data_IF_466422471254
#
_entry.id   IF_466422471254
#
_cell.length_a   1.000
_cell.length_b   1.000
_cell.length_c   1.000
_cell.angle_alpha   90.00
_cell.angle_beta   90.00
_cell.angle_gamma   90.00
#
_symmetry.space_group_name_H-M   'P 1'
#
loop_
_entity.id
_entity.type
_entity.pdbx_description
1 polymer ?
#
# COMPACT_ATOMS: atom_id res chain seq x y z
N UNK A 1 -28.62 -7.19 22.33
CA UNK A 1 -28.25 -6.53 21.55
C UNK A 1 -28.68 -6.42 20.24
N UNK A 2 -29.50 -5.41 19.70
CA UNK A 2 -30.60 -6.25 18.37
C UNK A 2 -29.42 -6.11 17.20
N UNK A 3 -29.94 -6.88 16.06
CA UNK A 3 -29.29 -6.62 14.69
C UNK A 3 -28.58 -5.16 14.28
N UNK A 4 -29.64 -4.60 14.68
CA UNK A 4 -29.00 -2.98 14.43
C UNK A 4 -27.86 -2.79 14.55
N UNK A 5 -27.95 -2.69 16.55
CA UNK A 5 -26.37 -2.28 17.20
C UNK A 5 -25.39 -3.61 16.82
N UNK A 6 -25.98 -4.86 15.73
CA UNK A 6 -24.47 -5.42 15.72
C UNK A 6 -23.82 -4.91 14.26
N UNK A 7 -24.82 -4.30 13.38
CA UNK A 7 -24.35 -3.91 12.09
C UNK A 7 -23.28 -2.69 13.03
N UNK A 8 -23.91 -1.95 13.84
CA UNK A 8 -22.66 -0.45 13.82
C UNK A 8 -21.58 -0.49 14.99
N UNK A 9 -21.44 -1.77 15.62
CA UNK A 9 -20.73 -1.70 16.53
C UNK A 9 -19.79 -2.51 14.84
N UNK A 10 -19.78 -3.17 14.29
CA UNK A 10 -18.49 -4.14 13.44
C UNK A 10 -18.52 -2.85 11.84
N UNK A 11 -19.53 -2.43 12.12
CA UNK A 11 -19.44 -1.59 10.51
C UNK A 11 -19.62 -0.10 10.47
N UNK A 12 -19.54 0.41 11.82
CA UNK A 12 -19.69 1.84 12.09
C UNK A 12 -21.23 2.23 11.95
N UNK A 13 -21.28 3.54 11.80
CA UNK A 13 -22.24 3.93 11.13
C UNK A 13 -23.12 3.94 9.96
N UNK A 14 -23.98 3.73 10.01
CA UNK A 14 -24.98 3.75 8.98
C UNK A 14 -25.01 5.03 7.84
N UNK A 15 -24.22 4.91 6.62
CA UNK A 15 -24.20 6.37 5.64
C UNK A 15 -25.26 6.27 5.00
N UNK A 16 -26.02 5.32 4.50
CA UNK A 16 -27.25 5.30 3.61
C UNK A 16 -28.33 4.35 3.80
N UNK A 17 -29.37 4.30 3.20
CA UNK A 17 -30.73 3.02 3.02
C UNK A 17 -31.58 3.89 2.24
N UNK A 18 -31.74 2.95 1.33
CA UNK A 18 -32.73 2.81 0.16
C UNK A 18 -34.44 1.77 0.91
N UNK A 19 -35.13 2.74 0.78
CA UNK A 19 -36.22 1.98 0.70
C UNK A 19 -36.92 1.79 -0.82
N UNK A 20 -37.49 0.54 -0.76
CA UNK A 20 -38.26 0.05 -2.36
C UNK A 20 -39.26 -0.30 -1.87
N UNK A 21 -39.69 -0.11 -2.45
CA UNK A 21 -41.38 -0.90 -2.45
C UNK A 21 -41.42 -2.00 -1.93
N UNK A 22 -41.51 -3.21 -2.58
CA UNK A 22 -41.66 -4.46 -2.57
C UNK A 22 -40.99 -4.80 -1.23
N UNK A 23 -40.07 -4.21 -1.11
CA UNK A 23 -38.85 -4.71 0.21
C UNK A 23 -39.50 -4.14 1.55
N UNK A 24 -40.48 -2.89 1.24
CA UNK A 24 -40.75 -2.12 2.58
C UNK A 24 -42.14 -2.73 3.08
N UNK A 25 -42.95 -3.24 2.02
CA UNK A 25 -44.06 -3.52 2.45
C UNK A 25 -43.82 -5.11 3.16
N UNK A 26 -42.65 -5.61 3.48
CA UNK A 26 -42.21 -6.16 4.36
C UNK A 26 -41.15 -6.74 5.51
N UNK A 27 -40.88 -4.65 5.46
CA UNK A 27 -40.05 -4.31 6.68
C UNK A 27 -39.29 -4.59 6.24
N UNK A 28 -38.55 -4.36 4.98
CA UNK A 28 -37.26 -4.73 4.80
C UNK A 28 -36.29 -3.33 4.18
N UNK A 29 -35.18 -3.57 4.87
CA UNK A 29 -34.51 -2.06 3.67
C UNK A 29 -33.29 -2.41 3.63
N UNK A 30 -32.60 -1.65 2.80
CA UNK A 30 -31.23 -1.94 1.68
C UNK A 30 -30.65 -0.58 2.68
N UNK A 31 -29.50 -1.00 3.36
CA UNK A 31 -28.34 -0.30 4.12
C UNK A 31 -27.31 0.02 4.00
N UNK A 32 -26.13 0.70 3.89
CA UNK A 32 -24.90 1.31 3.44
C UNK A 32 -24.10 1.73 4.71
N UNK A 33 -22.84 1.08 4.33
CA UNK A 33 -21.62 1.42 5.47
C UNK A 33 -20.57 1.75 4.34
N UNK A 34 -19.60 2.59 4.74
CA UNK A 34 -18.40 3.15 4.30
C UNK A 34 -17.04 2.58 4.72
N UNK A 35 -16.00 2.73 4.29
CA UNK A 35 -15.08 2.06 5.32
C UNK A 35 -14.71 1.11 5.80
N UNK A 36 -15.55 0.07 5.16
CA UNK A 36 -15.55 -1.11 5.86
C UNK A 36 -15.84 -2.58 4.69
N UNK A 37 -15.31 -3.86 4.84
CA UNK A 37 -13.86 -3.81 6.04
C UNK A 37 -12.63 -3.61 5.96
N UNK A 38 -12.66 -2.35 4.86
CA UNK A 38 -11.43 -2.06 4.79
C UNK A 38 -11.67 -0.02 4.03
N UNK A 39 -10.79 0.32 4.52
CA UNK A 39 -10.71 1.89 4.01
C UNK A 39 -11.66 1.75 2.31
N UNK A 40 -11.71 2.61 2.30
CA UNK A 40 -12.66 2.74 0.65
C UNK A 40 -13.91 2.08 0.04
N UNK A 41 -13.71 0.87 1.23
CA UNK A 41 -14.35 -0.47 0.79
C UNK A 41 -16.16 0.65 0.78
N UNK A 42 -17.08 -0.02 0.08
CA UNK A 42 -18.52 0.24 0.47
C UNK A 42 -19.19 -1.19 0.51
N UNK A 43 -19.51 -0.85 1.81
CA UNK A 43 -20.55 -2.31 2.00
C UNK A 43 -22.30 -2.16 1.90
N UNK A 44 -23.05 -3.16 1.16
CA UNK A 44 -24.32 -3.02 1.24
C UNK A 44 -24.80 -4.27 2.17
N UNK A 45 -26.06 -4.26 2.81
CA UNK A 45 -26.55 -5.62 3.39
C UNK A 45 -28.05 -5.74 3.60
N UNK A 46 -28.79 -6.07 3.41
CA UNK A 46 -30.01 -6.39 3.95
C UNK A 46 -30.60 -6.09 5.26
N UNK A 47 -31.37 -5.76 5.87
CA UNK A 47 -31.90 -5.12 7.33
C UNK A 47 -33.41 -5.70 7.22
N UNK A 48 -33.45 -6.58 7.88
CA UNK A 48 -34.87 -7.07 8.03
C UNK A 48 -35.74 -8.41 7.54
N UNK A 49 -34.46 -9.00 6.79
CA UNK A 49 -35.01 -9.89 5.87
C UNK A 49 -34.81 -11.13 7.05
N UNK A 50 -33.55 -11.16 7.66
CA UNK A 50 -33.65 -11.97 9.33
C UNK A 50 -34.74 -12.22 9.98
N UNK A 51 -36.11 -11.38 9.68
CA UNK A 51 -37.46 -11.09 10.44
C UNK A 51 -38.37 -12.74 9.49
N UNK A 52 -38.17 -12.77 8.54
CA UNK A 52 -38.28 -13.99 7.76
C UNK A 52 -37.50 -15.74 8.12
N UNK A 53 -38.02 -15.93 8.29
CA UNK A 53 -37.69 -17.73 8.12
C UNK A 53 -37.43 -18.30 7.16
N UNK A 54 -35.81 -18.28 6.39
CA UNK A 54 -35.71 -19.09 5.81
C UNK A 54 -35.35 -20.73 5.76
N UNK A 55 -35.51 -21.50 4.51
CA UNK A 55 -35.19 -23.00 5.01
C UNK A 55 -33.93 -23.50 3.93
N UNK A 56 -32.98 -24.28 4.44
CA UNK A 56 -32.08 -24.82 4.13
C UNK A 56 -32.75 -26.22 2.94
N UNK A 57 -32.04 -26.78 2.29
CA UNK A 57 -32.59 -27.75 1.27
C UNK A 57 -32.83 -29.23 2.44
N UNK A 58 -31.94 -29.34 3.60
CA UNK A 58 -32.28 -30.28 4.44
C UNK A 58 -33.67 -29.57 5.36
N UNK A 59 -34.19 -28.59 5.19
CA UNK A 59 -35.43 -28.53 6.02
C UNK A 59 -34.68 -27.60 6.94
N UNK A 60 -33.82 -27.55 7.30
CA UNK A 60 -33.49 -26.70 9.03
C UNK A 60 -34.01 -25.18 8.73
N UNK A 61 -34.23 -24.35 9.87
CA UNK A 61 -34.44 -22.99 10.10
C UNK A 61 -33.34 -22.00 9.67
N UNK A 62 -33.18 -21.92 9.04
CA UNK A 62 -32.47 -20.43 9.84
C UNK A 62 -33.05 -19.05 9.44
N UNK A 63 -32.11 -17.76 9.48
CA UNK A 63 -32.18 -16.05 9.16
C UNK A 63 -30.77 -15.82 9.27
N UNK A 64 -30.96 -15.18 7.99
CA UNK A 64 -30.00 -14.47 6.97
C UNK A 64 -30.04 -13.04 6.76
N UNK A 65 -28.99 -12.40 6.67
CA UNK A 65 -29.04 -11.00 5.85
C UNK A 65 -27.68 -11.03 4.60
N UNK A 66 -28.74 -10.80 3.56
CA UNK A 66 -27.70 -10.86 2.50
C UNK A 66 -26.47 -9.48 2.53
N UNK A 67 -25.04 -9.73 2.10
CA UNK A 67 -24.24 -8.66 2.36
C UNK A 67 -23.31 -8.51 0.43
N UNK A 68 -23.13 -7.43 0.40
CA UNK A 68 -21.89 -7.52 -0.95
C UNK A 68 -21.06 -6.40 -0.24
N UNK A 69 -19.85 -6.52 -0.85
CA UNK A 69 -18.73 -5.25 -0.26
C UNK A 69 -17.78 -5.35 -1.71
N UNK A 70 -17.46 -4.12 -2.05
CA UNK A 70 -16.18 -3.72 -3.29
C UNK A 70 -15.51 -2.30 -2.72
N UNK A 71 -14.82 -2.05 -3.46
CA UNK A 71 -14.05 -0.63 -3.65
C UNK A 71 -14.55 0.13 -4.43
N UNK A 72 -14.91 -0.68 -5.97
CA UNK A 72 -15.22 0.51 -6.84
C UNK A 72 -16.38 1.17 -6.66
N UNK A 73 -16.26 2.21 -6.56
CA UNK A 73 -17.24 3.63 -6.12
C UNK A 73 -18.52 3.67 -7.34
N UNK A 74 -17.70 3.55 -8.74
CA UNK A 74 -18.68 3.00 -9.79
C UNK A 74 -19.52 2.07 -10.25
N UNK A 75 -19.14 1.27 -8.90
CA UNK A 75 -20.14 -0.03 -8.88
C UNK A 75 -21.30 -0.31 -7.70
N UNK A 76 -21.60 0.85 -7.03
CA UNK A 76 -22.27 1.04 -6.00
C UNK A 76 -23.82 0.63 -6.79
N UNK A 77 -24.37 1.11 -7.49
CA UNK A 77 -25.52 0.82 -7.85
C UNK A 77 -25.65 -0.43 -8.27
N UNK A 78 -24.58 -1.10 -9.18
CA UNK A 78 -24.79 -2.95 -9.01
C UNK A 78 -24.86 -3.50 -7.83
N UNK A 79 -24.04 -3.14 -7.09
CA UNK A 79 -24.12 -3.68 -5.48
C UNK A 79 -25.34 -3.63 -4.70
N UNK A 80 -26.52 -2.28 -4.88
CA UNK A 80 -27.71 -2.05 -4.69
C UNK A 80 -28.34 -3.52 -5.17
N UNK A 81 -28.24 -2.89 -6.69
CA UNK A 81 -29.31 -4.30 -7.64
C UNK A 81 -28.95 -5.62 -7.16
N UNK A 82 -27.81 -6.07 -6.91
CA UNK A 82 -27.76 -7.16 -6.51
C UNK A 82 -28.49 -7.73 -5.37
N UNK A 83 -27.91 -6.73 -4.36
CA UNK A 83 -28.60 -7.06 -2.63
C UNK A 83 -29.96 -7.35 -2.74
N UNK A 84 -30.65 -6.48 -3.57
CA UNK A 84 -32.12 -6.47 -3.99
C UNK A 84 -32.75 -7.75 -4.59
N UNK A 85 -31.98 -8.18 -5.65
CA UNK A 85 -32.42 -9.00 -6.39
C UNK A 85 -31.80 -10.71 -5.03
N UNK A 86 -30.88 -10.83 -4.66
CA UNK A 86 -30.94 -11.91 -3.68
C UNK A 86 -31.66 -12.06 -2.20
N UNK A 87 -31.91 -10.49 -2.27
CA UNK A 87 -32.85 -10.41 -1.03
C UNK A 87 -34.32 -10.67 -0.97
N UNK A 88 -34.59 -10.31 -2.45
CA UNK A 88 -35.96 -10.69 -3.33
C UNK A 88 -36.40 -11.84 -3.22
N UNK A 89 -35.28 -12.33 -3.73
CA UNK A 89 -35.25 -14.05 -4.29
C UNK A 89 -35.24 -14.87 -2.83
N UNK A 90 -34.78 -14.89 -1.63
CA UNK A 90 -34.58 -15.49 -0.52
C UNK A 90 -36.12 -15.29 -0.11
N UNK A 91 -36.52 -14.01 0.00
CA UNK A 91 -38.35 -13.86 0.39
C UNK A 91 -39.36 -14.15 -0.24
N UNK A 92 -38.95 -14.35 -1.52
CA UNK A 92 -39.98 -14.98 -2.28
C UNK A 92 -39.89 -16.55 -2.35
N UNK A 93 -38.65 -16.68 -2.29
CA UNK A 93 -38.69 -18.16 -2.44
C UNK A 93 -38.55 -19.59 -0.98
N UNK A 94 -38.34 -18.52 -0.22
CA UNK A 94 -37.99 -19.05 1.22
C UNK A 94 -37.09 -19.87 1.69
N UNK A 95 -36.13 -20.07 0.64
CA UNK A 95 -35.00 -20.78 0.66
C UNK A 95 -33.89 -19.55 1.41
N UNK A 96 -32.77 -20.24 1.93
CA UNK A 96 -31.57 -19.80 2.74
C UNK A 96 -30.48 -20.20 1.90
N UNK A 97 -29.65 -19.26 1.49
CA UNK A 97 -28.25 -19.97 1.37
C UNK A 97 -26.80 -20.36 1.67
N UNK A 98 -26.96 -21.75 0.82
CA UNK A 98 -25.88 -22.42 1.89
C UNK A 98 -24.42 -21.85 1.20
N UNK A 99 -23.89 -21.82 2.80
CA UNK A 99 -22.10 -21.68 2.45
C UNK A 99 -21.83 -22.41 1.34
N UNK A 100 -20.80 -21.91 0.14
CA UNK A 100 -19.56 -22.86 -0.39
C UNK A 100 -20.99 -23.19 -2.47
N UNK A 101 -22.14 -22.44 -2.54
CA UNK A 101 -22.92 -22.65 -3.27
C UNK A 101 -22.70 -21.40 -4.31
N UNK A 102 -22.50 -21.31 -5.28
CA UNK A 102 -22.71 -19.99 -6.48
C UNK A 102 -24.07 -19.91 -7.53
N UNK A 103 -24.51 -18.73 -7.57
CA UNK A 103 -25.41 -18.35 -8.27
C UNK A 103 -25.37 -17.84 -9.74
N UNK A 104 -25.33 -17.98 -10.64
CA UNK A 104 -25.38 -17.63 -12.00
C UNK A 104 -25.71 -16.36 -11.67
N UNK A 105 -24.40 -14.78 -12.49
CA UNK A 105 -24.54 -13.72 -12.49
C UNK A 105 -25.70 -13.22 -13.25
N UNK A 106 -26.35 -12.47 -12.54
CA UNK A 106 -27.77 -11.01 -12.92
C UNK A 106 -27.10 -10.21 -14.25
N UNK A 107 -28.36 -10.90 -15.27
CA UNK A 107 -27.63 -10.08 -16.53
C UNK A 107 -27.24 -8.83 -16.47
N UNK A 108 -26.65 -8.19 -17.52
CA UNK A 108 -26.26 -6.48 -17.09
C UNK A 108 -25.52 -6.12 -15.97
N UNK A 109 -25.41 -6.48 -14.66
CA UNK A 109 -25.37 -6.12 -13.59
C UNK A 109 -23.55 -6.95 -13.67
N UNK A 110 -22.97 -5.64 -13.06
CA UNK A 110 -21.19 -5.62 -12.92
C UNK A 110 -20.90 -6.42 -14.41
N UNK A 111 -21.64 -6.05 -15.76
CA UNK A 111 -20.94 -7.30 -16.58
C UNK A 111 -19.80 -6.80 -17.59
N UNK A 112 -19.33 -5.15 -16.99
CA UNK A 112 -18.25 -4.84 -17.43
C UNK A 112 -16.65 -5.59 -16.81
N UNK A 113 -16.93 -6.34 -15.77
CA UNK A 113 -16.04 -6.94 -14.99
C UNK A 113 -15.57 -8.24 -15.27
N UNK A 114 -16.25 -9.06 -16.33
CA UNK A 114 -16.65 -10.42 -16.79
C UNK A 114 -16.89 -11.52 -15.56
N UNK A 115 -17.20 -11.14 -14.50
CA UNK A 115 -17.71 -11.92 -13.67
C UNK A 115 -18.52 -13.27 -13.92
N UNK A 116 -18.51 -14.09 -13.54
CA UNK A 116 -19.50 -15.38 -13.96
C UNK A 116 -20.58 -15.52 -13.26
N UNK A 117 -20.44 -15.74 -11.84
CA UNK A 117 -20.98 -16.05 -10.96
C UNK A 117 -21.26 -15.36 -9.58
N UNK A 118 -21.85 -15.45 -8.56
CA UNK A 118 -21.99 -14.69 -7.25
C UNK A 118 -21.60 -16.26 -6.37
N UNK A 119 -20.57 -16.30 -5.68
CA UNK A 119 -19.99 -17.66 -4.88
C UNK A 119 -20.47 -17.10 -3.19
N UNK A 120 -21.50 -17.80 -2.43
CA UNK A 120 -21.93 -17.95 -1.12
C UNK A 120 -20.63 -18.14 0.38
N UNK A 121 -20.63 -16.94 1.11
CA UNK A 121 -19.16 -17.56 1.66
C UNK A 121 -19.86 -16.73 3.26
N UNK A 122 -18.98 -16.72 4.03
CA UNK A 122 -18.59 -15.80 5.41
C UNK A 122 -18.54 -14.69 5.18
N UNK A 123 -18.73 -13.60 5.82
CA UNK A 123 -18.04 -12.05 5.27
C UNK A 123 -16.62 -12.17 6.05
N UNK A 124 -15.60 -13.15 5.78
CA UNK A 124 -14.33 -13.40 6.78
C UNK A 124 -13.27 -12.40 6.56
N UNK A 125 -13.90 -11.15 5.78
CA UNK A 125 -12.80 -10.16 6.02
C UNK A 125 -13.42 -8.91 7.33
N UNK A 126 -13.75 -9.46 8.05
CA UNK A 126 -15.07 -9.04 8.89
C UNK A 126 -14.32 -9.59 10.01
N UNK A 127 -14.48 -8.99 11.10
CA UNK A 127 -14.01 -9.57 12.61
C UNK A 127 -14.90 -10.69 12.88
N UNK A 128 -14.10 -12.25 13.22
CA UNK A 128 -14.87 -13.58 13.60
C UNK A 128 -16.40 -13.13 14.44
N UNK A 129 -16.45 -11.83 14.90
CA UNK A 129 -17.61 -11.78 15.93
C UNK A 129 -18.55 -11.16 15.00
N UNK A 130 -18.67 -10.99 13.78
CA UNK A 130 -19.32 -10.37 13.12
C UNK A 130 -20.19 -11.47 12.09
N UNK A 131 -19.69 -12.61 11.96
CA UNK A 131 -20.36 -13.64 11.03
C UNK A 131 -21.63 -14.39 11.73
N UNK A 132 -21.67 -14.22 13.15
CA UNK A 132 -22.64 -14.28 13.83
C UNK A 132 -23.71 -13.89 14.83
N UNK A 133 -24.68 -13.21 14.59
CA UNK A 133 -25.59 -12.47 15.69
C UNK A 133 -26.41 -13.50 16.23
N UNK A 134 -25.66 -12.85 17.91
CA UNK A 134 -27.24 -13.64 18.96
C UNK A 134 -28.39 -12.74 19.36
N UNK A 135 -29.45 -13.24 18.78
CA UNK A 135 -30.87 -12.00 19.20
C UNK A 135 -31.16 -12.63 20.35
N UNK A 136 -31.68 -11.48 21.21
CA UNK A 136 -32.56 -11.56 22.44
C UNK A 136 -33.87 -12.15 21.50
N UNK A 137 -34.29 -13.34 22.43
CA UNK A 137 -35.71 -13.82 22.12
C UNK A 137 -36.73 -12.78 22.79
N UNK A 138 -36.59 -11.89 24.01
CA UNK A 138 -37.05 -11.03 24.64
C UNK A 138 -37.49 -9.56 23.56
N UNK A 139 -36.84 -9.81 22.79
CA UNK A 139 -36.80 -8.41 22.08
C UNK A 139 -37.36 -8.59 20.67
N UNK A 140 -38.03 -10.14 20.50
CA UNK A 140 -38.64 -10.68 19.32
C UNK A 140 -37.50 -10.67 17.95
N UNK A 141 -36.59 -10.97 18.30
CA UNK A 141 -35.40 -11.06 17.36
C UNK A 141 -34.81 -12.86 17.35
N UNK A 142 -34.77 -13.10 16.14
CA UNK A 142 -34.13 -14.88 15.46
C UNK A 142 -33.31 -15.08 16.71
N UNK A 143 -33.46 -16.19 17.46
CA UNK A 143 -32.03 -16.50 18.23
C UNK A 143 -30.98 -16.34 17.44
N UNK A 144 -30.88 -16.73 16.47
CA UNK A 144 -29.01 -16.67 15.48
C UNK A 144 -29.60 -16.12 14.24
N UNK A 145 -28.72 -14.89 13.73
CA UNK A 145 -29.00 -14.42 12.62
C UNK A 145 -27.56 -14.55 11.96
N UNK A 146 -27.13 -15.37 10.40
CA UNK A 146 -25.93 -15.22 9.93
C UNK A 146 -25.92 -13.98 8.62
N UNK A 147 -25.00 -13.48 8.86
CA UNK A 147 -24.76 -12.06 7.45
C UNK A 147 -24.27 -13.47 6.31
N UNK A 148 -24.70 -13.07 5.43
CA UNK A 148 -24.13 -14.04 3.86
C UNK A 148 -23.40 -12.93 2.86
N UNK A 149 -22.48 -13.31 2.93
CA UNK A 149 -21.62 -12.51 2.34
C UNK A 149 -21.42 -13.01 0.75
N UNK A 150 -21.91 -12.34 -0.41
CA UNK A 150 -21.69 -12.52 -1.44
C UNK A 150 -20.80 -11.77 -2.88
N UNK A 151 -19.52 -12.94 -2.82
CA UNK A 151 -18.42 -12.92 -4.01
C UNK A 151 -18.81 -13.41 -5.75
N UNK A 152 -18.09 -11.80 -5.76
CA UNK A 152 -18.20 -12.05 -7.60
C UNK A 152 -16.90 -13.25 -8.06
N UNK A 153 -17.17 -13.83 -8.29
CA UNK A 153 -16.54 -14.93 -9.23
C UNK A 153 -16.42 -15.33 -10.90
N UNK A 154 -15.11 -15.68 -10.89
CA UNK A 154 -15.12 -15.48 -12.89
C UNK A 154 -15.33 -17.51 -12.68
N UNK A 155 -15.43 -17.22 -14.72
CA UNK A 155 -15.58 -18.47 -14.79
C UNK A 155 -14.63 -19.57 -14.71
N UNK A 156 -13.32 -19.39 -14.36
CA UNK A 156 -12.06 -19.85 -14.43
C UNK A 156 -12.04 -20.58 -12.67
N UNK A 157 -12.76 -19.87 -11.89
CA UNK A 157 -13.28 -19.72 -10.68
C UNK A 157 -14.11 -20.64 -10.19
N UNK A 158 -15.35 -20.77 -11.10
CA UNK A 158 -16.24 -21.77 -11.23
C UNK A 158 -15.75 -23.15 -11.73
N UNK A 159 -14.94 -23.02 -12.68
CA UNK A 159 -14.10 -24.37 -13.21
C UNK A 159 -13.42 -24.90 -11.95
N UNK A 160 -12.90 -24.35 -11.32
CA UNK A 160 -11.71 -24.69 -9.93
C UNK A 160 -12.42 -25.41 -9.18
N UNK A 161 -13.69 -24.91 -8.69
CA UNK A 161 -14.71 -25.49 -7.56
C UNK A 161 -15.42 -26.68 -7.95
N UNK A 162 -15.38 -26.64 -9.41
CA UNK A 162 -16.29 -28.16 -10.39
C UNK A 162 -14.91 -29.03 -10.08
N UNK A 163 -13.89 -28.47 -10.61
CA UNK A 163 -12.73 -29.75 -10.59
C UNK A 163 -11.98 -30.27 -9.19
N UNK A 164 -11.88 -29.06 -7.88
CA UNK A 164 -11.12 -29.60 -6.74
C UNK A 164 -12.13 -29.13 -6.23
N UNK A 165 -13.35 -28.77 -6.06
CA UNK A 165 -14.40 -28.52 -4.91
C UNK A 165 -14.27 -27.47 -3.91
N UNK A 166 -15.14 -27.37 -2.94
CA UNK A 166 -15.42 -26.08 -2.55
C UNK A 166 -14.27 -26.40 -1.15
N UNK A 167 -14.13 -27.01 -0.64
CA UNK A 167 -12.93 -26.80 0.52
C UNK A 167 -11.56 -25.89 -0.31
N UNK A 168 -11.05 -26.47 -1.20
CA UNK A 168 -9.80 -26.40 -1.72
C UNK A 168 -10.02 -24.62 -2.28
N UNK A 169 -11.32 -23.98 -2.60
CA UNK A 169 -11.43 -22.79 -3.10
C UNK A 169 -11.73 -22.26 -1.94
N UNK A 170 -12.21 -22.74 -0.86
CA UNK A 170 -12.14 -21.60 0.23
C UNK A 170 -10.94 -21.47 0.89
N UNK A 171 -9.96 -22.27 0.70
CA UNK A 171 -8.82 -22.15 1.40
C UNK A 171 -8.20 -21.22 0.50
N UNK A 172 -8.24 -20.94 -0.81
CA UNK A 172 -7.75 -20.33 -1.72
C UNK A 172 -8.17 -18.65 -1.08
N UNK A 173 -9.67 -18.56 -1.19
CA UNK A 173 -10.10 -17.22 -0.64
C UNK A 173 -9.71 -16.67 0.46
N UNK A 174 -9.51 -17.53 2.16
CA UNK A 174 -9.23 -17.10 2.63
C UNK A 174 -7.63 -16.55 2.81
N UNK A 175 -6.90 -17.14 1.81
CA UNK A 175 -5.69 -16.41 1.10
C UNK A 175 -6.02 -15.19 0.97
N UNK A 176 -6.67 -14.73 0.28
CA UNK A 176 -6.62 -13.55 -0.03
C UNK A 176 -6.96 -12.79 0.51
N UNK A 177 -6.44 -11.33 0.90
CA UNK A 177 -6.15 -10.18 1.37
C UNK A 177 -7.47 -9.21 1.52
N UNK A 178 -7.75 -8.42 0.69
CA UNK A 178 -8.62 -7.86 0.52
C UNK A 178 -9.02 -7.46 -1.38
N UNK A 179 -8.56 -8.55 -1.84
CA UNK A 179 -8.47 -8.97 -3.39
C UNK A 179 -10.13 -8.71 -4.03
N UNK A 180 -10.49 -9.71 -3.11
CA UNK A 180 -11.87 -10.42 -3.51
C UNK A 180 -12.93 -8.62 -3.40
N UNK A 181 -12.66 -7.68 -2.57
CA UNK A 181 -13.36 -6.31 -3.14
C UNK A 181 -13.20 -5.89 -4.35
N UNK A 182 -11.85 -5.82 -4.95
CA UNK A 182 -11.54 -5.01 -6.26
C UNK A 182 -12.16 -6.05 -6.96
N UNK A 183 -13.56 -5.13 -7.70
CA UNK A 183 -13.99 -5.87 -9.45
C UNK A 183 -13.08 -5.84 -10.11
N UNK A 184 -11.63 -5.40 -10.33
CA UNK A 184 -10.74 -4.97 -11.24
C UNK A 184 -9.64 -6.10 -11.19
N UNK A 185 -9.96 -7.28 -10.00
CA UNK A 185 -8.93 -8.41 -9.82
C UNK A 185 -8.80 -8.78 -11.06
N UNK A 186 -7.87 -9.87 -10.74
CA UNK A 186 -7.64 -10.86 -11.59
C UNK A 186 -8.49 -12.15 -10.78
N UNK A 187 -8.54 -13.08 -12.48
CA UNK A 187 -9.10 -14.49 -11.08
C UNK A 187 -8.07 -15.14 -10.75
N UNK A 188 -8.23 -15.69 -9.32
CA UNK A 188 -7.66 -16.51 -8.34
C UNK A 188 -7.06 -17.70 -9.23
N UNK A 189 -7.19 -18.29 -10.32
CA UNK A 189 -7.02 -19.46 -11.27
C UNK A 189 -7.60 -19.24 -12.71
N UNK A 190 -6.67 -19.65 -13.67
CA UNK A 190 -6.88 -20.14 -14.46
C UNK A 190 -6.38 -19.20 -16.03
N UNK A 191 -5.93 -17.82 -15.25
CA UNK A 191 -5.04 -17.24 -16.59
C UNK A 191 -3.22 -17.15 -16.29
N UNK A 192 -2.81 -18.42 -16.13
CA UNK A 192 -1.74 -18.54 -15.96
C UNK A 192 -0.48 -17.98 -16.49
N UNK A 193 -1.04 -17.41 -17.93
CA UNK A 193 -0.03 -15.73 -18.63
C UNK A 193 -0.36 -14.24 -17.73
N UNK A 194 -1.44 -14.45 -17.13
CA UNK A 194 -1.04 -13.17 -16.71
C UNK A 194 -0.79 -12.86 -15.00
N UNK A 195 -1.39 -14.04 -14.24
CA UNK A 195 -0.38 -14.10 -13.09
C UNK A 195 1.28 -14.81 -13.05
N UNK A 196 1.37 -15.44 -14.29
CA UNK A 196 2.82 -15.29 -14.22
C UNK A 196 3.33 -14.29 -14.79
N UNK A 197 2.26 -13.62 -15.92
CA UNK A 197 3.70 -11.91 -15.84
C UNK A 197 3.26 -11.10 -14.76
N UNK A 198 2.92 -11.19 -13.90
CA UNK A 198 2.48 -10.45 -12.81
C UNK A 198 3.71 -10.72 -12.13
N UNK A 199 3.93 -12.22 -11.24
CA UNK A 199 4.38 -12.62 -10.32
C UNK A 199 5.97 -12.59 -11.19
N UNK A 200 6.26 -12.55 -12.68
CA UNK A 200 7.21 -12.10 -13.06
C UNK A 200 8.43 -10.84 -12.84
N UNK A 201 7.20 -9.54 -12.40
CA UNK A 201 7.41 -8.18 -12.24
C UNK A 201 8.19 -7.90 -11.17
N UNK A 202 9.04 -7.17 -10.76
CA UNK A 202 9.31 -6.59 -9.23
C UNK A 202 8.19 -5.71 -8.10
N UNK A 203 7.89 -6.55 -7.23
CA UNK A 203 6.65 -6.37 -6.48
C UNK A 203 7.19 -5.17 -5.43
N UNK A 204 6.76 -4.31 -5.15
CA UNK A 204 7.10 -3.13 -4.03
C UNK A 204 5.77 -3.38 -3.12
N UNK A 205 6.28 -2.76 -2.05
CA UNK A 205 5.75 -2.70 -1.25
C UNK A 205 6.22 -1.03 -0.69
N UNK A 206 4.94 -0.05 -0.84
CA UNK A 206 5.12 1.25 -0.37
C UNK A 206 4.12 1.79 0.59
N UNK A 207 4.65 2.77 1.90
CA UNK A 207 4.30 3.39 2.56
C UNK A 207 4.55 4.53 2.75
N UNK A 208 3.49 5.63 2.62
CA UNK A 208 3.48 6.73 2.33
C UNK A 208 3.29 7.03 4.15
N UNK A 209 4.66 8.66 4.25
CA UNK A 209 5.16 8.46 5.12
C UNK A 209 5.11 10.10 5.94
N UNK A 210 4.54 10.21 7.08
CA UNK A 210 4.45 11.61 7.88
C UNK A 210 5.57 12.18 7.75
N UNK A 211 5.68 13.28 7.13
CA UNK A 211 6.90 13.92 7.61
C UNK A 211 7.37 14.83 8.74
N UNK A 212 8.21 14.33 9.31
CA UNK A 212 8.06 14.53 11.25
C UNK A 212 9.35 14.53 11.27
N UNK A 213 10.20 15.55 12.94
CA UNK A 213 11.28 15.08 12.91
C UNK A 213 11.48 13.43 13.43
N UNK A 214 10.63 13.02 14.27
CA UNK A 214 10.71 11.74 14.53
C UNK A 214 10.81 11.12 13.19
N UNK A 215 10.24 10.95 11.66
CA UNK A 215 10.73 10.37 10.55
C UNK A 215 12.14 10.55 10.37
N UNK A 216 13.12 11.79 10.33
CA UNK A 216 14.19 12.18 10.15
C UNK A 216 15.09 11.59 11.24
N UNK A 217 14.59 11.26 12.69
CA UNK A 217 15.83 11.41 14.05
C UNK A 217 15.38 9.20 13.93
N UNK A 218 14.24 8.71 13.77
CA UNK A 218 14.12 7.06 13.93
C UNK A 218 14.04 6.18 12.70
N UNK A 219 13.38 6.78 11.55
CA UNK A 219 13.45 5.92 10.33
C UNK A 219 14.61 5.67 9.61
N UNK A 220 15.18 7.25 9.32
CA UNK A 220 15.81 7.34 7.73
C UNK A 220 17.15 8.03 8.77
N UNK A 221 17.39 8.35 9.86
CA UNK A 221 18.74 8.39 11.08
C UNK A 221 20.05 9.33 10.15
N UNK A 222 19.20 10.31 9.85
CA UNK A 222 20.64 10.90 9.13
C UNK A 222 20.23 12.33 9.59
N UNK A 223 21.57 13.54 9.34
CA UNK A 223 21.37 14.94 9.60
C UNK A 223 20.64 15.59 8.20
N UNK A 224 19.05 15.78 8.32
CA UNK A 224 18.63 16.46 7.08
C UNK A 224 17.88 16.99 8.01
N UNK A 225 17.55 18.39 7.62
CA UNK A 225 16.95 19.17 7.95
C UNK A 225 15.97 19.98 7.01
N UNK A 226 14.70 19.89 7.30
CA UNK A 226 13.71 20.46 6.07
C UNK A 226 13.73 21.77 5.63
N UNK A 227 14.71 22.47 4.98
CA UNK A 227 14.48 24.09 4.89
C UNK A 227 13.66 24.09 3.56
N UNK A 228 12.61 23.77 3.50
CA UNK A 228 12.30 23.47 2.11
C UNK A 228 11.50 23.20 2.27
N UNK A 229 9.46 23.52 1.22
CA UNK A 229 8.41 22.54 1.05
C UNK A 229 8.62 20.82 1.00
N UNK A 230 9.35 19.74 1.24
CA UNK A 230 9.23 18.75 1.25
C UNK A 230 7.52 18.61 1.82
N UNK A 231 6.77 17.76 0.65
CA UNK A 231 5.18 17.73 1.44
C UNK A 231 5.00 15.83 1.22
N UNK A 232 5.47 15.18 0.60
CA UNK A 232 5.72 13.91 0.45
C UNK A 232 6.89 13.30 0.37
N UNK A 233 6.58 11.91 1.58
CA UNK A 233 7.92 11.05 1.93
C UNK A 233 7.02 9.46 1.31
N UNK A 234 7.78 8.32 0.93
CA UNK A 234 7.56 7.18 0.74
C UNK A 234 8.47 6.11 1.15
N UNK A 235 8.51 5.05 1.85
CA UNK A 235 9.42 4.39 2.08
C UNK A 235 8.66 2.87 1.17
N UNK A 236 9.87 2.67 0.32
CA UNK A 236 9.83 1.61 -0.82
C UNK A 236 10.52 0.67 -0.40
N UNK A 237 9.92 -0.96 -0.90
CA UNK A 237 10.72 -1.96 -0.08
C UNK A 237 10.04 -3.15 -1.12
N UNK A 238 11.46 -3.47 -1.91
CA UNK A 238 11.12 -4.81 -2.76
C UNK A 238 10.84 -6.06 -1.86
N UNK A 239 9.55 -6.66 -2.35
CA UNK A 239 9.01 -7.80 -1.52
C UNK A 239 9.92 -8.99 -2.53
N UNK A 240 10.96 -9.55 -1.63
CA UNK A 240 11.89 -10.44 -2.52
C UNK A 240 12.28 -11.65 -1.16
N UNK A 241 12.07 -12.81 -1.16
CA UNK A 241 11.64 -14.05 -0.34
C UNK A 241 13.24 -14.55 -0.11
N UNK A 242 14.80 -13.74 -0.67
CA UNK A 242 16.00 -13.90 -0.85
C UNK A 242 15.92 -12.76 0.65
N UNK A 243 17.07 -13.52 1.92
CA UNK A 243 17.64 -13.25 2.67
C UNK A 243 18.94 -12.01 2.11
N UNK A 244 18.53 -10.73 1.89
CA UNK A 244 19.35 -9.81 2.14
C UNK A 244 19.38 -8.75 0.73
N UNK A 245 18.58 -7.94 0.65
CA UNK A 245 17.21 -7.18 -0.37
C UNK A 245 18.49 -6.37 -1.16
N UNK A 246 19.56 -5.58 -0.55
CA UNK A 246 20.02 -4.57 -1.14
C UNK A 246 20.58 -4.67 -2.03
N UNK A 247 20.77 -5.94 -2.82
CA UNK A 247 21.37 -5.90 -4.16
C UNK A 247 19.99 -5.40 -5.00
N UNK A 248 19.20 -6.22 -5.17
CA UNK A 248 18.04 -6.28 -5.61
C UNK A 248 17.50 -5.10 -5.74
N UNK A 249 17.08 -4.00 -4.45
CA UNK A 249 17.17 -2.52 -4.33
C UNK A 249 18.06 -1.96 -4.58
N UNK A 250 19.37 -2.20 -4.84
CA UNK A 250 20.31 -0.92 -5.82
C UNK A 250 20.05 -1.55 -7.40
N UNK A 251 19.98 -2.50 -7.70
CA UNK A 251 19.32 -2.63 -9.00
C UNK A 251 17.54 -1.88 -9.75
N UNK A 252 17.14 -2.00 -8.66
CA UNK A 252 15.61 -1.16 -8.44
C UNK A 252 16.02 0.52 -8.59
N UNK A 253 17.04 0.84 -7.93
CA UNK A 253 17.82 2.19 -7.89
C UNK A 253 17.90 2.67 -8.60
N UNK A 254 18.87 1.53 -9.66
CA UNK A 254 19.30 1.85 -10.79
C UNK A 254 18.43 2.47 -11.84
N UNK A 255 17.62 1.33 -12.58
CA UNK A 255 16.80 1.25 -13.03
C UNK A 255 15.35 2.20 -12.80
N UNK A 256 14.67 2.72 -11.64
CA UNK A 256 14.41 3.96 -10.73
C UNK A 256 14.75 4.99 -11.95
N UNK A 257 16.19 5.70 -11.41
CA UNK A 257 16.74 6.53 -11.85
C UNK A 257 16.90 6.60 -12.80
N UNK A 258 17.07 5.76 -14.12
CA UNK A 258 17.34 5.60 -15.74
C UNK A 258 15.88 6.08 -16.18
N UNK A 259 15.07 5.60 -15.63
CA UNK A 259 13.60 5.45 -16.38
C UNK A 259 13.32 6.65 -15.97
N UNK A 260 13.40 7.41 -14.99
CA UNK A 260 13.09 8.86 -15.36
C UNK A 260 13.56 9.50 -16.30
N UNK A 261 14.53 9.14 -16.96
CA UNK A 261 15.40 10.12 -18.15
C UNK A 261 15.64 11.65 -18.29
N UNK A 262 15.96 11.59 -16.70
CA UNK A 262 16.42 13.23 -16.26
C UNK A 262 17.72 13.29 -15.30
N UNK A 263 19.00 13.45 -16.39
CA UNK A 263 20.31 13.86 -15.82
C UNK A 263 20.25 15.14 -16.09
N UNK A 264 21.05 16.00 -15.33
CA UNK A 264 22.23 15.50 -14.41
C UNK A 264 21.47 14.99 -12.92
N UNK A 265 21.84 13.58 -12.46
CA UNK A 265 21.58 13.41 -11.31
C UNK A 265 22.86 13.80 -10.47
N UNK A 266 22.61 14.29 -8.81
CA UNK A 266 23.52 14.25 -7.85
C UNK A 266 23.63 13.05 -7.17
N UNK A 267 24.59 12.36 -6.80
CA UNK A 267 24.69 11.79 -5.81
C UNK A 267 25.45 12.35 -4.49
N UNK A 268 24.83 12.25 -3.91
CA UNK A 268 25.82 12.65 -2.42
C UNK A 268 26.03 11.36 -1.30
N UNK A 269 27.02 11.11 -1.28
CA UNK A 269 27.88 10.10 -0.08
C UNK A 269 28.58 10.61 0.99
N UNK A 270 28.71 9.97 2.26
CA UNK A 270 30.10 10.44 2.94
C UNK A 270 30.73 9.22 2.94
N UNK A 271 31.69 10.24 3.14
CA UNK A 271 33.86 8.99 3.04
C UNK A 271 34.21 9.68 4.02
N UNK A 272 35.17 8.53 4.44
CA UNK A 272 36.30 8.95 5.88
C UNK A 272 37.71 9.61 4.93
N UNK A 273 38.03 10.40 5.53
CA UNK A 273 39.52 11.38 5.03
C UNK A 273 40.65 10.21 4.64
N UNK A 274 40.36 8.86 5.03
CA UNK A 274 41.50 7.77 4.68
C UNK A 274 41.02 7.63 3.04
N UNK A 275 39.55 7.42 2.55
CA UNK A 275 39.05 7.32 1.31
C UNK A 275 38.42 8.43 0.25
N UNK A 276 39.23 9.89 0.91
CA UNK A 276 39.06 10.93 -0.41
C UNK A 276 39.69 11.02 -1.11
N UNK A 277 41.24 10.03 -1.45
CA UNK A 277 42.38 10.13 -1.68
C UNK A 277 41.73 8.67 -3.21
N UNK A 278 40.86 8.39 -2.27
CA UNK A 278 40.43 6.74 -3.67
C UNK A 278 38.98 7.13 -4.30
N UNK A 279 38.30 8.27 -3.63
CA UNK A 279 37.25 8.74 -4.14
C UNK A 279 37.79 9.58 -5.18
N UNK A 280 38.54 10.35 -5.02
CA UNK A 280 39.08 11.80 -5.60
C UNK A 280 40.09 10.87 -6.95
N UNK A 281 40.10 9.79 -7.17
CA UNK A 281 41.02 9.05 -8.03
C UNK A 281 39.87 8.52 -9.22
N UNK A 282 39.34 7.88 -8.58
CA UNK A 282 37.84 7.45 -8.90
C UNK A 282 37.33 8.27 -9.95
N UNK A 283 37.02 9.47 -9.40
CA UNK A 283 36.01 10.46 -9.79
C UNK A 283 37.27 10.99 -11.13
N UNK A 284 38.39 11.20 -10.92
CA UNK A 284 39.29 11.59 -11.82
C UNK A 284 39.58 10.22 -12.81
N UNK A 285 39.57 9.12 -12.70
CA UNK A 285 39.92 8.03 -13.99
C UNK A 285 38.29 7.91 -14.92
N UNK A 286 37.10 8.23 -14.07
CA UNK A 286 36.06 7.93 -14.75
C UNK A 286 35.59 9.61 -15.44
N UNK A 287 36.40 10.58 -15.17
CA UNK A 287 36.10 12.07 -15.81
C UNK A 287 35.03 12.68 -14.86
N UNK A 288 34.18 12.22 -13.93
CA UNK A 288 32.90 13.01 -12.80
C UNK A 288 33.79 13.94 -12.18
N UNK A 289 32.44 14.91 -12.54
CA UNK A 289 32.29 16.42 -12.39
C UNK A 289 32.32 16.44 -10.32
N UNK A 290 32.54 16.63 -9.53
CA UNK A 290 32.25 16.68 -8.04
C UNK A 290 32.32 17.78 -7.07
N UNK A 291 31.90 18.20 -6.41
CA UNK A 291 32.21 19.09 -5.10
C UNK A 291 32.24 18.04 -3.34
N UNK A 292 32.91 18.85 -2.77
CA UNK A 292 33.27 17.90 -1.25
C UNK A 292 32.77 19.10 -0.39
N UNK A 293 32.72 18.65 0.55
CA UNK A 293 32.36 19.45 2.19
C UNK A 293 32.69 18.48 2.55
N UNK A 294 33.73 19.25 4.00
CA UNK A 294 34.51 18.44 5.27
C UNK A 294 33.58 19.04 6.30
N UNK A 295 33.30 17.83 7.09
CA UNK A 295 32.57 18.01 8.20
C UNK A 295 32.88 18.72 9.64
N UNK A 296 32.46 19.52 10.50
CA UNK A 296 32.71 20.05 11.31
C UNK A 296 33.11 18.64 12.53
N UNK A 297 34.43 19.28 12.98
CA UNK A 297 35.12 18.26 14.18
C UNK A 297 34.58 17.81 15.17
N UNK A 298 33.15 18.52 15.30
CA UNK A 298 32.40 18.11 16.31
C UNK A 298 31.34 17.03 16.15
N UNK A 299 31.34 16.53 15.08
CA UNK A 299 30.54 15.45 14.95
C UNK A 299 31.35 13.95 13.99
N UNK A 300 32.61 14.05 13.70
CA UNK A 300 33.34 12.94 13.62
C UNK A 300 33.55 11.41 14.84
N UNK A 301 32.01 10.84 14.40
CA UNK A 301 32.12 9.61 15.64
C UNK A 301 31.95 8.49 13.85
N UNK A 302 32.63 7.40 14.79
CA UNK A 302 32.65 6.14 14.30
C UNK A 302 31.39 5.38 13.71
N UNK A 303 30.78 5.92 13.84
CA UNK A 303 29.23 4.94 13.23
C UNK A 303 28.08 5.00 14.60
N UNK A 304 27.13 5.21 14.35
CA UNK A 304 25.73 5.31 15.20
C UNK A 304 25.36 6.03 16.58
N UNK A 305 24.74 6.92 16.42
CA UNK A 305 24.08 7.63 17.24
C UNK A 305 24.62 7.61 19.09
N UNK A 306 24.93 9.15 18.71
CA UNK A 306 24.74 9.49 20.69
C UNK A 306 25.88 8.70 21.29
N UNK A 307 26.63 7.78 20.51
CA UNK A 307 28.10 7.25 21.89
C UNK A 307 29.08 7.44 21.75
N UNK A 308 29.94 8.57 22.56
CA UNK A 308 31.10 9.59 22.57
C UNK A 308 32.36 8.11 22.04
N UNK A 309 32.60 8.36 20.71
CA UNK A 309 33.99 7.66 20.09
C UNK A 309 33.99 9.14 19.41
N UNK A 310 34.60 10.15 19.77
CA UNK A 310 35.29 11.58 18.59
C UNK A 310 36.47 10.69 17.86
N UNK A 311 36.26 10.39 17.03
CA UNK A 311 37.38 10.03 15.48
C UNK A 311 37.92 11.57 15.34
N UNK A 312 39.29 11.36 15.25
CA UNK A 312 40.06 12.71 14.96
C UNK A 312 40.13 12.68 13.54
N UNK A 313 39.63 11.71 12.53
CA UNK A 313 39.91 11.89 11.01
C UNK A 313 38.88 12.64 10.63
N UNK A 314 39.21 13.46 10.13
CA UNK A 314 38.45 14.57 8.67
C UNK A 314 37.26 13.82 8.18
N UNK A 315 36.17 13.87 7.93
CA UNK A 315 34.87 12.88 7.17
C UNK A 315 34.54 13.97 5.97
N UNK A 316 33.98 13.54 5.00
CA UNK A 316 33.47 14.24 3.67
C UNK A 316 32.05 14.05 3.64
N UNK A 317 31.45 14.91 2.72
CA UNK A 317 30.42 14.03 1.80
C UNK A 317 31.29 14.75 0.15
N UNK A 318 30.41 14.05 -0.30
CA UNK A 318 30.62 14.18 -1.74
C UNK A 318 29.20 14.09 -2.57
N UNK A 319 29.36 15.17 -3.70
CA UNK A 319 28.64 15.59 -4.34
C UNK A 319 28.43 15.42 -5.74
N UNK A 320 28.51 13.75 -6.42
CA UNK A 320 28.96 13.85 -7.90
C UNK A 320 27.84 13.83 -8.71
N UNK A 321 28.34 14.69 -10.16
CA UNK A 321 27.05 15.27 -10.83
C UNK A 321 27.00 13.84 -11.93
N UNK A 322 25.87 13.20 -11.76
CA UNK A 322 25.99 12.20 -12.73
C UNK A 322 24.88 12.86 -14.12
N UNK A 323 26.22 12.46 -15.31
CA UNK A 323 25.59 13.07 -16.56
C UNK A 323 24.85 11.79 -17.22
N UNK A 324 25.18 10.38 -17.51
CA UNK A 324 24.56 9.80 -17.66
C UNK A 324 23.95 8.13 -17.06
N UNK A 325 23.64 7.14 -17.57
CA UNK A 325 23.24 5.97 -17.21
C UNK A 325 24.46 5.35 -17.04
N UNK A 326 26.00 5.87 -17.68
CA UNK A 326 26.98 4.84 -17.23
C UNK A 326 27.59 5.44 -15.67
N UNK A 327 28.00 6.72 -15.69
CA UNK A 327 28.01 7.31 -14.51
C UNK A 327 27.26 6.41 -13.45
N UNK A 328 25.78 6.69 -13.57
CA UNK A 328 25.00 6.13 -12.59
C UNK A 328 25.65 4.72 -12.02
N UNK A 329 25.48 3.98 -12.73
CA UNK A 329 26.00 2.46 -12.60
C UNK A 329 27.18 2.38 -12.20
N UNK A 330 28.26 3.05 -12.13
CA UNK A 330 29.45 3.53 -11.15
C UNK A 330 29.59 4.40 -10.20
N UNK A 331 28.53 4.80 -10.09
CA UNK A 331 28.73 5.66 -8.81
C UNK A 331 27.67 4.84 -8.13
N UNK A 332 27.04 3.87 -8.03
CA UNK A 332 26.08 2.47 -7.33
C UNK A 332 27.11 1.95 -7.10
N UNK A 333 27.94 1.50 -8.13
CA UNK A 333 29.05 0.00 -7.44
C UNK A 333 29.91 0.81 -6.61
N UNK A 334 30.20 2.24 -6.77
CA UNK A 334 31.42 2.39 -5.57
C UNK A 334 30.79 3.22 -4.62
N UNK A 335 29.85 3.26 -4.56
CA UNK A 335 29.18 4.16 -3.08
C UNK A 335 28.45 3.58 -2.40
N UNK A 336 27.61 2.62 -3.05
CA UNK A 336 26.24 2.12 -2.06
C UNK A 336 27.11 0.99 -0.85
N UNK A 337 27.62 0.70 -0.93
CA UNK A 337 28.78 -0.10 0.23
C UNK A 337 28.11 1.18 1.31
N UNK A 338 28.34 2.31 1.25
CA UNK A 338 27.87 3.48 2.18
C UNK A 338 26.51 3.23 2.98
N UNK A 339 25.58 3.15 3.02
CA UNK A 339 24.44 2.41 3.37
C UNK A 339 24.72 1.45 4.01
N UNK A 340 25.14 0.33 3.82
CA UNK A 340 25.78 -0.98 4.69
C UNK A 340 26.75 -0.33 5.54
N UNK A 341 27.38 0.50 5.78
CA UNK A 341 27.81 0.86 6.94
C UNK A 341 26.86 2.25 7.81
N UNK A 342 25.92 1.78 7.75
CA UNK A 342 24.66 3.41 7.95
C UNK A 342 25.01 5.10 7.91
N UNK A 343 25.97 5.19 6.61
CA UNK A 343 26.37 6.08 6.16
C UNK A 343 25.08 7.14 5.66
N UNK A 344 25.44 7.90 5.38
CA UNK A 344 24.47 9.27 4.19
C UNK A 344 24.83 8.26 2.81
N UNK A 345 23.80 7.58 1.94
CA UNK A 345 23.95 7.70 0.58
C UNK A 345 22.41 8.17 -0.08
N UNK A 346 22.78 9.27 -0.67
CA UNK A 346 21.11 9.95 -1.59
C UNK A 346 21.57 10.31 -3.15
N UNK A 347 20.61 10.34 -3.79
CA UNK A 347 20.32 11.08 -5.32
C UNK A 347 19.37 12.13 -5.26
N UNK A 348 20.00 13.24 -5.43
CA UNK A 348 18.49 14.35 -6.20
C UNK A 348 19.00 14.57 -7.32
N UNK A 349 17.56 15.39 -8.09
CA UNK A 349 17.65 15.91 -9.48
C UNK A 349 17.77 17.35 -9.57
N UNK A 350 18.48 18.01 -7.81
CA UNK A 350 18.73 19.79 -8.12
C UNK A 350 20.25 19.33 -7.62
N UNK A 351 20.73 20.61 -8.19
CA UNK A 351 22.40 20.89 -7.70
C UNK A 351 22.42 21.69 -6.71
N UNK A 352 21.18 22.27 -6.39
CA UNK A 352 21.28 23.56 -4.87
C UNK A 352 20.84 22.78 -3.87
N UNK A 353 21.34 21.25 -3.74
CA UNK A 353 21.40 20.97 -2.26
C UNK A 353 22.74 21.63 -1.49
N UNK A 354 22.76 22.19 -0.20
CA UNK A 354 23.46 22.89 0.11
C UNK A 354 24.02 22.60 1.64
N UNK A 355 25.18 22.37 1.75
CA UNK A 355 25.05 21.68 3.78
C UNK A 355 25.75 23.22 3.94
N UNK A 356 24.67 23.84 4.87
CA UNK A 356 25.02 24.90 5.86
C UNK A 356 24.93 24.34 6.98
N UNK A 357 25.85 25.67 8.06
CA UNK A 357 26.66 25.52 9.41
C UNK A 357 26.04 26.05 9.95
N UNK A 358 24.96 25.69 10.95
CA UNK A 358 24.48 26.50 12.43
C UNK A 358 25.33 26.80 13.26
N UNK A 359 25.53 27.95 13.80
CA UNK A 359 26.97 28.48 14.42
C UNK A 359 25.98 29.87 15.83
N UNK A 360 26.40 28.91 16.90
CA UNK A 360 26.65 29.64 17.98
C UNK A 360 27.72 30.52 17.84
N UNK A 361 26.77 31.98 18.10
CA UNK A 361 28.28 33.10 18.50
C UNK A 361 27.92 33.47 19.81
N UNK A 362 28.88 33.07 20.96
CA UNK A 362 28.88 34.00 22.21
C UNK A 362 30.03 35.09 22.35
N UNK A 363 30.04 36.00 22.89
CA UNK A 363 31.00 37.16 23.11
C UNK A 363 32.64 36.39 23.29
N UNK A 364 32.91 35.27 23.56
CA UNK A 364 34.25 34.80 23.59
C UNK A 364 34.21 33.58 22.17
N UNK A 365 33.47 33.13 22.39
CA UNK A 365 33.89 32.11 20.92
C UNK A 365 32.51 31.49 20.16
N UNK A 366 32.82 31.50 18.94
CA UNK A 366 31.39 30.35 17.85
C UNK A 366 32.16 29.17 17.70
N UNK A 367 31.04 28.66 18.12
CA UNK A 367 30.78 27.26 18.23
C UNK A 367 29.97 26.55 16.82
N UNK A 368 30.39 25.68 15.93
CA UNK A 368 29.28 25.17 14.77
C UNK A 368 28.63 24.63 16.09
N UNK A 369 27.21 24.49 15.77
CA UNK A 369 26.54 24.08 16.28
C UNK A 369 26.13 22.66 15.71
N UNK A 370 25.67 22.77 13.87
CA UNK A 370 25.48 21.71 13.39
C UNK A 370 25.96 21.69 11.83
N UNK A 371 26.23 20.34 11.33
CA UNK A 371 26.17 20.70 9.74
C UNK A 371 24.27 20.47 9.17
N UNK A 372 24.14 21.02 8.06
CA UNK A 372 22.47 20.59 7.31
C UNK A 372 22.50 20.73 6.90
N UNK A 373 21.80 19.54 5.53
CA UNK A 373 21.73 19.41 4.36
C UNK A 373 19.96 20.45 4.41
N UNK A 374 20.34 21.63 3.10
CA UNK A 374 19.03 22.35 2.88
C UNK A 374 18.34 21.92 1.33
N UNK A 375 17.40 21.86 0.97
CA UNK A 375 16.30 21.12 0.13
C UNK A 375 15.68 22.61 -0.51
N UNK A 376 15.86 22.67 -1.69
CA UNK A 376 14.90 23.88 -2.36
C UNK A 376 13.46 23.50 -2.76
N UNK A 377 12.79 24.52 -2.99
CA UNK A 377 11.73 24.23 -3.31
C UNK A 377 10.78 23.62 -4.05
N UNK A 378 10.92 23.11 -5.45
CA UNK A 378 10.99 22.02 -6.04
C UNK A 378 12.34 20.85 -6.01
N UNK A 379 12.69 19.35 -5.33
CA UNK A 379 13.27 18.67 -5.35
C UNK A 379 12.56 17.41 -5.05
N UNK A 380 13.11 16.23 -5.48
CA UNK A 380 13.04 14.98 -5.77
C UNK A 380 14.41 14.53 -4.75
N UNK A 381 13.96 13.51 -3.49
CA UNK A 381 15.63 13.17 -3.29
C UNK A 381 15.04 11.45 -2.74
N UNK A 382 16.00 10.92 -3.18
CA UNK A 382 16.01 9.49 -3.09
C UNK A 382 17.05 8.82 -2.09
N UNK A 383 16.97 8.56 -0.68
CA UNK A 383 17.97 8.14 0.32
C UNK A 383 17.50 6.59 0.16
N UNK A 384 18.69 5.89 0.36
CA UNK A 384 19.51 3.95 0.74
C UNK A 384 19.17 4.47 2.09
N UNK A 385 18.06 3.36 2.48
CA UNK A 385 17.87 3.21 4.04
C UNK A 385 19.34 2.66 4.69
N UNK A 386 19.25 2.58 6.50
CA UNK A 386 20.38 2.11 6.64
C UNK A 386 20.20 0.31 5.94
N UNK A 387 21.10 0.00 6.44
CA UNK A 387 21.54 -1.99 5.72
C UNK A 387 21.43 -1.65 3.90
N UNK A 388 20.78 -0.70 3.47
CA UNK A 388 20.96 -0.54 1.80
C UNK A 388 19.22 -1.35 1.51
N UNK A 389 18.38 -1.96 2.35
CA UNK A 389 17.43 -2.70 1.64
C UNK A 389 16.37 -2.11 1.19
N UNK A 390 16.22 -1.02 1.52
CA UNK A 390 15.21 -0.01 1.11
C UNK A 390 15.07 1.42 0.94
N UNK A 391 14.18 2.21 0.33
CA UNK A 391 14.17 3.49 -0.55
C UNK A 391 13.35 4.35 0.61
N UNK A 392 14.27 5.55 0.55
CA UNK A 392 12.92 6.86 1.02
C UNK A 392 13.06 7.69 -0.35
N UNK A 393 12.08 7.55 -1.17
CA UNK A 393 11.45 9.11 -1.59
C UNK A 393 11.08 9.59 -1.28
N UNK A 394 11.69 11.21 -1.21
CA UNK A 394 11.53 12.14 -0.51
C UNK A 394 10.74 13.13 -1.74
N UNK A 395 9.94 13.97 -1.81
CA UNK A 395 9.57 14.71 -3.15
C UNK A 395 8.48 16.19 -2.79
N UNK A 396 8.45 16.96 -3.26
CA UNK A 396 7.44 17.95 -3.54
C UNK A 396 7.28 18.91 -4.56
N UNK A 397 7.89 17.88 -5.75
CA UNK A 397 7.59 17.93 -7.34
C UNK A 397 6.07 17.87 -7.94
N UNK A 398 4.69 18.24 -8.27
CA UNK A 398 4.04 17.68 -8.21
C UNK A 398 3.89 16.26 -9.03
N UNK A 399 4.95 16.13 -10.06
CA UNK A 399 5.31 14.59 -10.56
C UNK A 399 4.85 13.23 -9.37
N UNK A 400 5.46 13.62 -7.92
CA UNK A 400 5.63 12.34 -6.63
C UNK A 400 5.17 13.09 -5.20
N UNK A 401 4.10 14.33 -5.92
CA UNK A 401 3.58 15.46 -4.61
C UNK A 401 1.94 15.24 -3.89
N UNK A 402 1.53 14.68 -5.15
CA UNK A 402 -0.27 15.13 -5.03
C UNK A 402 -0.74 15.04 -3.98
N UNK A 403 -2.33 15.74 -4.12
CA UNK A 403 -3.11 16.06 -2.77
C UNK A 403 -3.95 14.00 -3.55
N UNK A 404 -4.91 13.63 -1.83
CA UNK A 404 -5.81 12.48 -1.76
C UNK A 404 -6.65 12.15 -2.88
N UNK A 405 -6.93 13.27 -3.68
CA UNK A 405 -8.38 13.36 -4.06
C UNK A 405 -7.86 13.22 -5.58
N UNK A 406 -7.00 12.65 -5.94
CA UNK A 406 -6.83 11.75 -7.34
C UNK A 406 -5.86 10.56 -6.86
N UNK A 407 -5.45 9.80 -8.24
CA UNK A 407 -5.19 8.53 -8.53
C UNK A 407 -3.89 8.66 -8.31
N UNK A 408 -3.34 9.13 -6.74
CA UNK A 408 -1.78 9.23 -6.80
C UNK A 408 -0.66 7.82 -7.18
N UNK A 409 -1.42 6.45 -7.15
CA UNK A 409 -0.68 5.46 -7.22
C UNK A 409 -0.55 5.27 -8.60
N UNK A 410 -1.48 5.98 -9.44
CA UNK A 410 -1.47 5.58 -11.03
C UNK A 410 -0.31 6.33 -11.02
N UNK A 411 0.41 7.78 -10.73
CA UNK A 411 0.87 8.72 -11.34
C UNK A 411 2.61 8.14 -10.42
N UNK A 412 2.50 7.77 -9.51
CA UNK A 412 3.66 7.14 -8.74
C UNK A 412 4.03 5.83 -9.86
N UNK A 413 3.41 4.84 -10.85
CA UNK A 413 3.16 3.82 -11.28
C UNK A 413 4.19 4.06 -12.60
N UNK A 414 3.30 5.45 -13.13
CA UNK A 414 4.03 6.02 -14.34
C UNK A 414 5.74 6.35 -13.86
N UNK A 415 5.79 6.66 -13.14
CA UNK A 415 7.20 6.97 -12.56
C UNK A 415 8.18 5.38 -12.48
N UNK A 416 7.48 4.47 -12.43
CA UNK A 416 8.19 3.06 -11.98
C UNK A 416 8.69 2.50 -12.86
N UNK A 417 9.67 2.16 -13.02
CA UNK A 417 10.25 1.11 -14.22
C UNK A 417 8.88 -0.42 -14.80
N UNK A 418 8.84 0.02 -15.98
CA UNK A 418 7.67 -1.08 -16.72
C UNK A 418 7.25 -2.75 -16.17
N UNK A 419 8.43 -2.74 -15.42
CA UNK A 419 8.29 -4.43 -14.95
C UNK A 419 8.17 -4.24 -13.62
N UNK A 420 7.65 -3.42 -12.88
CA UNK A 420 7.55 -3.46 -11.58
C UNK A 420 5.91 -3.04 -11.17
N UNK A 421 5.18 -3.84 -10.14
CA UNK A 421 4.42 -3.35 -9.77
C UNK A 421 4.28 -3.09 -8.22
N UNK A 422 3.63 -2.27 -8.29
CA UNK A 422 2.94 -1.70 -6.23
C UNK A 422 2.14 -2.78 -5.96
N UNK A 423 2.45 -3.71 -5.17
CA UNK A 423 1.68 -4.72 -4.48
C UNK A 423 1.15 -4.30 -3.22
N UNK A 424 1.61 -3.63 -2.58
CA UNK A 424 0.93 -2.93 -1.57
C UNK A 424 1.31 -1.38 -1.48
N UNK A 425 0.37 -0.88 -0.70
CA UNK A 425 0.57 0.68 -0.78
C UNK A 425 -0.07 1.06 0.87
N UNK A 426 0.57 1.76 1.80
CA UNK A 426 0.09 1.85 3.02
C UNK A 426 -0.61 0.75 3.65
N UNK A 427 -0.34 -0.75 3.77
CA UNK A 427 -0.18 -1.58 4.27
C UNK A 427 -2.20 -2.23 3.52
N UNK A 428 -2.83 -1.37 2.17
CA UNK A 428 -3.45 -2.12 1.44
C UNK A 428 -2.94 -2.79 0.00
N UNK A 429 -3.22 -3.92 0.08
CA UNK A 429 -2.92 -4.61 -1.02
C UNK A 429 -3.96 -4.60 -2.78
N UNK A 430 -2.86 -4.71 -3.87
CA UNK A 430 -2.74 -4.38 -4.82
C UNK A 430 -2.77 -5.79 -6.03
N UNK A 431 -4.06 -6.09 -6.16
CA UNK A 431 -4.04 -7.14 -7.35
C UNK A 431 -3.03 -6.51 -9.09
N UNK A 432 -3.45 -5.03 -8.89
CA UNK A 432 -3.27 -4.13 -9.75
C UNK A 432 -4.40 -3.01 -9.87
N UNK A 433 -3.20 -1.60 -9.62
CA UNK A 433 -3.80 -0.48 -9.76
C UNK A 433 -3.50 0.26 -10.98
#
# INVERSE_FOLDING_TARGET
MNYIEHLEKHCGKMTGHLEIEELQEQAIQLVQFQNVPFANATTVTSLGLSRHSLQFENGSIVHQEVMLSVMQREAESDLIELDYHLTLEALKTGHAYDLGEYLPMPDGVLSKYGFAALYVTTPFYFEESFQVHKGDAASGEPETVLPVWFVPIFASEVAYIEQYGVDEFNDMLYETEMQLLNLKRHPLFGDDGAIEALNAKRQLFVLECEITDDFFEDDIQRPLVLEGPLNKAYEINLDSEAQGNAVETQTFLFDFLNHQNRFPIYATFFAFQEEDKENRSFFAQHHMSFTSHVLSKQKQTDGWLRGKRTSSSESHYFTVKIEDAKILELILEHAYENAFMNELFMFSYSDRLSIQREVETTYRKTRVLEDRFVYPEESTVVIVSHDGAMLYLLSNEEYFAYDLRTDWAKRLRQQLPSDTVIRQLNGEWFADL
#
